data_IF_090688662461
#
_entry.id   IF_090688662461
#
_cell.length_a   1.000
_cell.length_b   1.000
_cell.length_c   1.000
_cell.angle_alpha   90.00
_cell.angle_beta   90.00
_cell.angle_gamma   90.00
#
_symmetry.space_group_name_H-M   'P 1'
#
loop_
_entity.id
_entity.type
_entity.pdbx_description
1 polymer ?
#
# COMPACT_ATOMS: atom_id res chain seq x y z
N UNK A 1 1.66 -3.83 -33.30
CA UNK A 1 2.38 -3.25 -32.32
C UNK A 1 1.16 -2.46 -31.46
N UNK A 2 0.43 -2.76 -30.25
CA UNK A 2 -0.53 -1.69 -28.87
C UNK A 2 0.67 -1.18 -28.95
N UNK A 3 0.78 0.56 -28.74
CA UNK A 3 1.39 1.42 -27.93
C UNK A 3 0.56 1.40 -26.51
N UNK A 4 1.31 1.56 -25.96
CA UNK A 4 0.62 1.54 -24.35
C UNK A 4 0.35 2.75 -24.22
N UNK A 5 -0.98 2.72 -24.01
CA UNK A 5 -1.74 4.29 -23.83
C UNK A 5 -1.40 4.99 -22.45
N UNK A 6 -1.40 4.29 -21.21
CA UNK A 6 -1.48 4.32 -19.63
C UNK A 6 0.17 5.13 -19.55
N UNK A 7 0.30 6.36 -19.90
CA UNK A 7 0.92 7.40 -19.08
C UNK A 7 0.83 7.45 -17.83
N UNK A 8 1.32 7.92 -17.17
CA UNK A 8 0.89 8.32 -15.37
C UNK A 8 0.80 9.68 -16.04
N UNK A 9 0.22 10.61 -14.62
CA UNK A 9 0.30 11.93 -15.20
C UNK A 9 1.43 12.45 -15.17
N UNK A 10 1.69 13.55 -16.07
CA UNK A 10 3.39 13.71 -16.16
C UNK A 10 3.03 14.99 -14.93
N UNK A 11 3.73 14.72 -13.78
CA UNK A 11 3.60 15.30 -12.31
C UNK A 11 5.05 14.60 -12.02
N UNK A 12 5.42 14.96 -10.40
CA UNK A 12 6.53 14.51 -10.02
C UNK A 12 5.31 13.45 -9.02
N UNK A 13 6.02 12.18 -9.14
CA UNK A 13 5.31 11.33 -7.89
C UNK A 13 6.81 10.61 -6.99
N UNK A 14 5.98 9.70 -5.82
CA UNK A 14 7.06 9.11 -4.94
C UNK A 14 6.60 7.96 -4.64
N UNK A 15 8.03 7.00 -4.86
CA UNK A 15 7.75 5.87 -4.74
C UNK A 15 7.72 5.11 -3.49
N UNK A 16 6.52 4.71 -3.00
CA UNK A 16 6.92 3.95 -1.49
C UNK A 16 7.02 2.44 -1.41
N UNK A 17 7.73 1.69 -0.77
CA UNK A 17 7.25 0.32 -0.23
C UNK A 17 6.40 0.15 1.15
N UNK A 18 5.69 -0.07 1.14
CA UNK A 18 4.80 -0.72 2.21
C UNK A 18 5.43 -2.11 2.89
N UNK A 19 6.16 -2.65 3.56
CA UNK A 19 6.41 -4.27 4.00
C UNK A 19 6.07 -3.96 5.45
N UNK A 20 5.93 -5.76 6.19
CA UNK A 20 6.15 -5.58 7.41
C UNK A 20 6.46 -6.66 7.80
N UNK A 21 6.48 -6.91 9.23
CA UNK A 21 7.86 -8.31 9.78
C UNK A 21 7.22 -9.63 9.01
N UNK A 22 8.17 -10.21 8.63
CA UNK A 22 8.46 -11.54 8.52
C UNK A 22 7.42 -12.52 8.99
N UNK A 23 7.28 -12.63 10.12
CA UNK A 23 6.27 -13.28 10.85
C UNK A 23 4.82 -12.75 10.73
N UNK A 24 4.76 -11.83 9.95
CA UNK A 24 2.90 -11.54 9.65
C UNK A 24 2.60 -11.89 7.97
N UNK A 25 3.94 -12.47 6.99
CA UNK A 25 4.31 -12.50 5.82
C UNK A 25 3.10 -13.67 5.38
N UNK A 26 3.64 -14.83 6.35
CA UNK A 26 2.67 -16.32 5.91
C UNK A 26 1.15 -16.20 6.31
N UNK A 27 0.77 -15.30 7.39
CA UNK A 27 -1.07 -14.93 7.82
C UNK A 27 -1.80 -14.84 6.04
N UNK A 28 -0.79 -13.96 5.46
CA UNK A 28 -0.91 -13.54 3.84
C UNK A 28 -0.88 -14.59 2.93
N UNK A 29 -0.41 -15.12 2.90
CA UNK A 29 0.10 -16.53 2.15
C UNK A 29 -1.11 -17.36 2.33
N UNK A 30 -1.16 -18.01 3.59
CA UNK A 30 -2.58 -18.83 3.73
C UNK A 30 -4.05 -17.85 3.90
N UNK A 31 -4.06 -17.14 4.06
CA UNK A 31 -5.43 -15.95 3.69
C UNK A 31 -5.43 -15.21 2.89
N UNK A 32 -5.26 -15.86 1.66
CA UNK A 32 -5.06 -15.22 0.31
C UNK A 32 -5.99 -14.00 0.17
N UNK A 33 -7.57 -14.07 0.52
CA UNK A 33 -8.40 -13.40 0.44
C UNK A 33 -7.82 -11.67 1.30
N UNK A 34 -6.89 -12.03 2.11
CA UNK A 34 -6.59 -10.55 2.61
C UNK A 34 -5.86 -9.80 1.74
N UNK A 35 -4.94 -10.33 0.90
CA UNK A 35 -3.70 -9.41 0.29
C UNK A 35 -4.70 -8.16 -0.98
N UNK A 36 -5.91 -8.30 -0.94
CA UNK A 36 -7.12 -7.08 -1.83
C UNK A 36 -7.44 -6.07 -0.30
N UNK A 37 -6.93 -6.54 0.74
CA UNK A 37 -7.10 -5.10 1.86
C UNK A 37 -6.01 -4.83 2.39
N UNK A 38 -4.66 -5.18 1.67
CA UNK A 38 -3.50 -4.59 2.08
C UNK A 38 -3.62 -3.47 1.09
N UNK A 39 -4.23 -3.46 -0.19
CA UNK A 39 -3.83 -2.69 -1.30
C UNK A 39 -5.09 -0.85 -0.61
N UNK A 40 -6.30 -1.53 -0.01
CA UNK A 40 -7.03 -0.61 0.64
C UNK A 40 -6.16 -0.09 2.01
N UNK A 41 -5.76 -0.97 2.41
CA UNK A 41 -4.86 0.23 3.80
C UNK A 41 -4.04 0.66 3.06
N UNK A 42 -3.15 0.37 2.15
CA UNK A 42 -1.95 0.74 1.78
C UNK A 42 -2.37 2.22 1.03
N UNK A 43 -3.15 2.37 0.21
CA UNK A 43 -4.12 3.43 -0.44
C UNK A 43 -5.03 4.41 0.38
N UNK A 44 -5.59 3.99 1.33
CA UNK A 44 -6.63 4.78 2.36
C UNK A 44 -5.66 6.05 3.24
N UNK A 45 -4.23 5.57 3.51
CA UNK A 45 -3.12 6.21 4.30
C UNK A 45 -3.45 7.50 3.89
N UNK A 46 -2.55 7.47 2.52
CA UNK A 46 -2.26 8.68 1.67
C UNK A 46 -3.29 9.60 1.34
N UNK A 47 -4.53 9.11 1.21
CA UNK A 47 -5.37 9.21 0.63
C UNK A 47 -5.94 10.40 2.20
N UNK A 48 -6.66 9.80 2.90
CA UNK A 48 -6.54 10.46 4.20
C UNK A 48 -5.70 12.01 4.50
N UNK A 49 -4.49 11.28 3.90
CA UNK A 49 -3.75 12.65 4.33
C UNK A 49 -4.05 14.02 3.11
N UNK A 50 -4.21 13.48 1.88
CA UNK A 50 -4.31 14.33 1.16
C UNK A 50 -5.86 15.20 1.66
N UNK A 51 -6.98 14.30 1.50
CA UNK A 51 -8.01 14.86 2.47
C UNK A 51 -8.02 15.60 3.52
N UNK A 52 -7.57 15.81 4.12
CA UNK A 52 -7.05 16.56 5.55
C UNK A 52 -6.73 17.40 5.12
N UNK A 53 -5.91 17.70 3.81
CA UNK A 53 -5.45 19.04 3.32
C UNK A 53 -6.40 19.46 1.97
N UNK A 54 -7.44 18.85 1.76
CA UNK A 54 -8.53 19.24 0.80
C UNK A 54 -7.79 19.07 -0.52
N UNK A 55 -7.62 18.11 -0.88
CA UNK A 55 -6.47 17.68 -2.12
C UNK A 55 -6.90 15.90 -2.46
N UNK A 56 -7.15 15.81 -3.70
CA UNK A 56 -6.98 14.95 -4.56
C UNK A 56 -6.12 14.52 -5.07
N UNK A 57 -5.53 13.60 -5.22
CA UNK A 57 -4.35 12.66 -5.63
C UNK A 57 -4.30 11.62 -6.33
N UNK A 58 -3.05 11.36 -7.13
CA UNK A 58 -3.19 10.27 -8.17
C UNK A 58 -2.16 8.90 -7.30
N UNK A 59 -2.98 7.65 -7.16
CA UNK A 59 -2.13 6.81 -6.66
C UNK A 59 -2.30 5.43 -7.83
N UNK A 60 -1.33 5.06 -8.12
CA UNK A 60 -1.07 3.48 -8.36
C UNK A 60 -0.24 2.42 -7.49
N UNK A 61 -0.78 1.54 -7.21
CA UNK A 61 -0.44 0.50 -6.29
C UNK A 61 -0.41 -1.21 -6.77
N UNK A 62 0.52 -1.74 -6.39
CA UNK A 62 0.92 -3.25 -6.95
C UNK A 62 1.04 -3.96 -5.46
N UNK A 63 0.61 -4.74 -5.68
CA UNK A 63 0.88 -6.47 -4.49
C UNK A 63 1.80 -7.28 -4.66
N UNK A 64 2.19 -7.25 -4.19
CA UNK A 64 3.87 -7.72 -4.58
C UNK A 64 3.59 -8.92 -3.21
N UNK A 65 3.95 -10.30 -3.81
CA UNK A 65 3.99 -11.54 -3.06
C UNK A 65 5.01 -12.16 -2.64
N UNK A 66 6.47 -11.86 -3.36
CA UNK A 66 7.46 -12.71 -3.20
C UNK A 66 8.30 -11.32 -4.01
N UNK A 67 9.29 -11.58 -2.93
CA UNK A 67 11.19 -11.01 -3.10
C UNK A 67 11.67 -11.02 -4.14
N UNK A 68 13.14 -10.50 -4.47
CA UNK A 68 14.05 -11.19 -5.48
C UNK A 68 14.65 -12.56 -5.25
N UNK A 69 14.42 -13.02 -4.43
CA UNK A 69 15.07 -14.56 -4.33
C UNK A 69 13.68 -15.36 -4.07
N UNK A 70 12.57 -15.18 -5.16
CA UNK A 70 11.41 -15.87 -4.89
C UNK A 70 11.10 -16.35 -3.56
N UNK A 71 10.99 -15.82 -2.32
CA UNK A 71 10.59 -16.17 -1.07
C UNK A 71 9.76 -15.24 -0.64
N UNK A 72 8.74 -15.91 -0.30
CA UNK A 72 7.40 -15.24 0.04
C UNK A 72 7.63 -14.01 1.08
N UNK A 73 6.72 -13.18 0.64
CA UNK A 73 7.47 -11.69 1.19
C UNK A 73 6.20 -10.87 0.88
N UNK A 74 5.36 -10.62 1.80
CA UNK A 74 3.88 -10.26 1.15
C UNK A 74 4.73 -7.91 1.57
N UNK A 75 4.41 -7.42 0.76
CA UNK A 75 4.85 -6.16 0.34
C UNK A 75 3.62 -5.34 -0.58
N UNK A 76 3.90 -4.05 -0.34
CA UNK A 76 2.90 -2.91 -1.15
C UNK A 76 3.49 -2.27 -1.82
N UNK A 77 4.13 -2.21 -3.02
CA UNK A 77 4.75 -1.38 -4.26
C UNK A 77 3.54 -0.26 -4.78
N UNK A 78 3.84 1.44 -4.08
CA UNK A 78 2.80 2.28 -4.95
C UNK A 78 3.60 3.66 -5.43
N UNK A 79 2.86 4.25 -6.46
CA UNK A 79 3.45 5.47 -7.13
C UNK A 79 2.74 6.40 -6.12
N UNK A 80 2.65 7.38 -5.68
CA UNK A 80 1.69 8.90 -5.61
C UNK A 80 2.08 9.76 -5.97
N UNK A 81 1.24 10.88 -6.61
CA UNK A 81 1.22 11.95 -6.71
C UNK A 81 1.87 12.88 -6.08
N UNK A 82 2.67 14.02 -6.02
CA UNK A 82 3.54 14.78 -5.27
C UNK A 82 2.68 15.93 -5.41
N UNK A 83 1.90 16.27 -5.37
CA UNK A 83 1.00 17.22 -5.47
C UNK A 83 -0.85 16.61 -5.61
N UNK A 84 -1.95 17.63 -5.67
CA UNK A 84 -3.00 16.79 -5.57
C UNK A 84 -3.95 18.38 -6.54
N UNK A 85 -5.41 17.79 -6.77
CA UNK A 85 -5.98 19.20 -7.39
C UNK A 85 -7.14 19.56 -6.28
N UNK A 86 -7.09 20.40 -6.22
CA UNK A 86 -7.52 21.17 -4.70
C UNK A 86 -9.46 21.77 -5.55
N UNK A 87 -10.65 20.80 -4.92
CA UNK A 87 -11.69 20.42 -6.33
C UNK A 87 -12.17 21.62 -5.80
N UNK A 88 -12.02 22.71 -5.60
CA UNK A 88 -12.84 24.09 -5.48
C UNK A 88 -12.31 25.11 -6.89
N UNK A 89 -11.11 24.90 -7.20
CA UNK A 89 -10.71 25.98 -7.67
C UNK A 89 -9.79 25.13 -8.94
N UNK A 90 -9.86 23.97 -8.73
CA UNK A 90 -8.81 23.27 -9.67
C UNK A 90 -7.54 23.27 -9.76
N UNK A 91 -6.75 24.01 -8.98
CA UNK A 91 -5.61 24.51 -8.66
C UNK A 91 -4.50 22.93 -7.93
N UNK A 92 -3.90 22.70 -9.05
CA UNK A 92 -2.52 21.66 -8.02
C UNK A 92 -1.94 22.54 -7.00
N UNK A 93 -1.49 21.87 -5.78
CA UNK A 93 -0.93 22.05 -4.63
C UNK A 93 0.18 20.95 -4.04
N UNK A 94 1.04 21.02 -3.75
CA UNK A 94 2.20 20.17 -3.54
C UNK A 94 1.81 19.49 -2.24
N UNK A 95 1.90 17.65 -2.37
CA UNK A 95 2.08 17.05 -0.88
C UNK A 95 3.46 15.96 -1.08
N UNK A 96 3.92 16.07 0.59
CA UNK A 96 4.91 15.26 0.42
C UNK A 96 4.71 14.10 1.35
N UNK A 97 4.99 12.68 1.33
CA UNK A 97 4.58 11.62 2.78
C UNK A 97 6.07 10.91 2.67
N UNK A 98 6.12 11.53 4.34
CA UNK A 98 6.65 11.28 5.37
C UNK A 98 7.23 9.93 5.57
N UNK A 99 8.20 9.13 5.57
CA UNK A 99 8.21 7.55 5.38
C UNK A 99 8.20 7.12 7.06
N UNK A 100 8.43 8.21 7.80
CA UNK A 100 8.31 7.57 9.34
C UNK A 100 6.97 7.73 10.13
N UNK A 101 6.09 8.85 9.52
CA UNK A 101 4.55 9.06 9.72
C UNK A 101 4.05 8.02 8.69
N UNK A 102 4.28 7.44 7.60
CA UNK A 102 3.66 6.73 6.71
C UNK A 102 3.84 5.38 7.11
N UNK A 103 5.01 4.87 7.70
CA UNK A 103 5.47 3.83 8.25
C UNK A 103 4.45 3.54 9.97
N UNK A 104 4.48 4.45 10.38
CA UNK A 104 3.44 4.53 11.96
C UNK A 104 1.91 3.89 11.11
N UNK A 105 1.39 4.54 10.14
CA UNK A 105 -0.09 4.58 9.90
C UNK A 105 0.15 3.12 9.51
N UNK A 106 0.66 3.05 8.40
CA UNK A 106 0.53 1.48 7.88
C UNK A 106 0.82 0.03 8.94
N UNK A 107 1.47 0.61 9.70
CA UNK A 107 1.88 -0.43 11.08
C UNK A 107 0.49 -0.80 11.56
N UNK A 108 -0.38 0.47 12.27
CA UNK A 108 -1.49 0.73 12.96
C UNK A 108 -2.63 -0.24 11.57
N UNK A 109 -2.55 0.24 10.42
CA UNK A 109 -3.23 -0.53 9.72
C UNK A 109 -3.33 -1.56 9.57
N UNK A 110 -2.14 -2.20 9.84
CA UNK A 110 -2.00 -3.75 9.64
C UNK A 110 -2.63 -4.68 10.89
N UNK A 111 -2.56 -3.78 11.88
CA UNK A 111 -2.86 -4.43 13.15
C UNK A 111 -4.13 -4.17 13.49
N UNK A 112 -4.96 -3.12 13.16
CA UNK A 112 -6.25 -3.23 12.88
C UNK A 112 -6.95 -4.26 11.63
N UNK A 113 -5.97 -4.63 10.83
CA UNK A 113 -7.07 -5.31 9.93
C UNK A 113 -6.96 -6.48 10.14
N UNK A 114 -5.48 -6.93 11.02
CA UNK A 114 -5.34 -8.51 11.61
C UNK A 114 -6.29 -8.54 12.95
N UNK A 115 -6.71 -7.72 13.59
CA UNK A 115 -7.85 -7.77 15.04
C UNK A 115 -8.96 -7.78 14.42
N UNK A 116 -9.73 -7.09 13.48
CA UNK A 116 -10.91 -7.28 12.44
C UNK A 116 -11.02 -8.42 11.91
N UNK A 117 -9.99 -9.38 12.13
CA UNK A 117 -9.95 -10.32 10.83
C UNK A 117 -9.52 -11.51 12.04
N UNK A 118 -9.54 -11.37 12.77
CA UNK A 118 -8.62 -12.52 14.43
C UNK A 118 -9.63 -13.55 14.30
N UNK A 119 -11.25 -13.65 13.89
CA UNK A 119 -11.90 -14.97 14.17
C UNK A 119 -11.82 -15.61 12.80
N UNK A 120 -11.32 -15.18 11.74
CA UNK A 120 -11.29 -15.77 10.03
C UNK A 120 -10.14 -16.42 10.08
N UNK A 121 -8.93 -16.00 10.60
CA UNK A 121 -7.98 -15.90 9.89
C UNK A 121 -7.13 -17.70 9.88
N UNK A 122 -6.92 -18.24 9.18
CA UNK A 122 -6.36 -19.36 9.21
C UNK A 122 -4.59 -19.40 9.44
N UNK A 123 -4.71 -19.75 11.42
CA UNK A 123 -3.06 -19.50 11.65
C UNK A 123 -2.77 -20.87 11.65
N UNK A 124 -2.87 -22.20 10.93
CA UNK A 124 -2.39 -23.56 10.89
C UNK A 124 -1.38 -23.40 10.25
N UNK A 125 -0.94 -22.27 9.62
CA UNK A 125 0.51 -22.02 8.65
C UNK A 125 1.96 -22.58 9.37
N UNK A 126 2.14 -23.31 8.97
CA UNK A 126 3.62 -24.05 9.17
C UNK A 126 4.48 -22.81 8.64
N UNK A 127 5.43 -22.70 9.61
CA UNK A 127 7.14 -21.81 9.22
C UNK A 127 7.29 -21.93 7.86
N UNK A 128 7.38 -21.13 6.98
CA UNK A 128 7.98 -21.08 5.90
C UNK A 128 9.36 -21.12 5.92
N UNK A 129 9.93 -22.42 6.09
CA UNK A 129 11.45 -22.52 5.78
C UNK A 129 12.09 -21.40 4.74
N UNK A 130 12.65 -21.13 5.16
CA UNK A 130 13.65 -20.01 3.88
C UNK A 130 14.87 -20.58 4.03
N UNK A 131 14.33 -21.15 2.43
CA UNK A 131 15.79 -21.58 1.63
C UNK A 131 16.81 -20.53 1.47
#
# INVERSE_FOLDING_TARGET
>A
MQTQQYVLPDCEWQHITFTMPDKLWEIFRYNRQLLGKLFNCAAQILISWAQAKGLEIGIFCAPHTYGRRLNWNTHIHLSVTRGGIFPKTGTWKPIFFKAKETEACWRYAIITLLREQYGEIDLSAEPYAHL
#
